data_IF_967027765248
#
_entry.id   IF_967027765248
#
_cell.length_a   1.000
_cell.length_b   1.000
_cell.length_c   1.000
_cell.angle_alpha   90.00
_cell.angle_beta   90.00
_cell.angle_gamma   90.00
#
_symmetry.space_group_name_H-M   'P 1'
#
loop_
_entity.id
_entity.type
_entity.pdbx_description
1 polymer ?
#
# COMPACT_ATOMS: atom_id res chain seq x y z
N UNK A 1 -21.52 21.97 11.41
CA UNK A 1 -20.75 20.62 11.98
C UNK A 1 -21.02 19.66 10.36
N UNK A 2 -20.54 18.38 10.21
CA UNK A 2 -21.55 17.22 9.68
C UNK A 2 -20.89 16.10 10.19
N UNK A 3 -21.89 15.40 10.51
CA UNK A 3 -21.63 13.88 10.93
C UNK A 3 -20.78 12.94 9.92
N UNK A 4 -19.29 12.43 10.33
CA UNK A 4 -18.88 11.16 9.89
C UNK A 4 -19.18 10.32 9.94
N UNK A 5 -19.86 9.27 9.12
CA UNK A 5 -20.16 8.10 9.03
C UNK A 5 -19.74 7.02 8.54
N UNK A 6 -18.67 7.53 7.73
CA UNK A 6 -17.63 6.27 7.13
C UNK A 6 -16.52 6.75 7.24
N UNK A 7 -15.21 6.17 7.15
CA UNK A 7 -13.64 6.06 6.67
C UNK A 7 -13.43 4.91 6.37
N UNK A 8 -12.18 5.27 4.96
CA UNK A 8 -11.20 4.27 4.66
C UNK A 8 -10.42 3.30 5.60
N UNK A 9 -10.27 2.12 5.33
CA UNK A 9 -9.42 1.51 6.21
C UNK A 9 -8.07 2.41 5.67
N UNK A 10 -7.35 1.41 6.69
CA UNK A 10 -5.83 1.92 6.26
C UNK A 10 -5.02 0.39 7.00
N UNK A 11 -4.43 -0.33 6.08
CA UNK A 11 -2.96 -1.10 5.93
C UNK A 11 -1.95 -0.46 5.46
N UNK A 12 -0.47 -0.43 6.62
CA UNK A 12 0.61 0.54 6.00
C UNK A 12 1.67 -0.80 6.05
N UNK A 13 2.62 -1.10 5.14
CA UNK A 13 3.84 -1.82 5.33
C UNK A 13 4.97 -1.42 5.32
N UNK A 14 6.20 -1.63 6.18
CA UNK A 14 7.43 -1.49 5.45
C UNK A 14 7.68 -2.41 4.79
N UNK A 15 8.60 -2.14 3.70
CA UNK A 15 9.16 -3.58 2.87
C UNK A 15 10.94 -3.08 2.77
N UNK A 16 11.36 -4.61 3.05
CA UNK A 16 12.63 -4.55 2.99
C UNK A 16 13.01 -5.55 1.84
N UNK A 17 13.71 -4.76 0.80
CA UNK A 17 14.81 -5.20 -0.09
C UNK A 17 16.05 -5.92 0.11
N UNK A 18 16.91 -6.74 0.08
CA UNK A 18 18.02 -7.20 0.76
C UNK A 18 18.43 -7.61 -0.37
N UNK A 19 19.47 -7.15 -1.17
CA UNK A 19 20.72 -7.28 -2.25
C UNK A 19 21.80 -7.58 -2.01
N UNK A 20 22.41 -8.29 -2.70
CA UNK A 20 24.04 -8.22 -2.63
C UNK A 20 24.98 -7.45 -3.70
N UNK A 21 25.83 -6.72 -2.73
CA UNK A 21 27.11 -5.66 -2.92
C UNK A 21 27.52 -6.10 -4.07
N UNK A 22 28.22 -5.57 -4.96
CA UNK A 22 29.63 -5.85 -5.86
C UNK A 22 30.13 -3.93 -6.61
N UNK A 23 31.30 -4.04 -6.68
CA UNK A 23 31.31 -2.74 -7.83
C UNK A 23 30.46 -2.44 -8.53
N UNK A 24 29.99 -1.34 -9.15
CA UNK A 24 29.01 -1.43 -10.56
C UNK A 24 30.05 -1.67 -11.74
N UNK A 25 30.75 -2.34 -12.08
CA UNK A 25 31.79 -2.53 -13.01
C UNK A 25 31.46 -4.17 -13.32
N UNK A 26 31.00 -4.80 -11.83
CA UNK A 26 30.64 -6.27 -12.02
C UNK A 26 29.09 -6.12 -11.52
N UNK A 27 28.49 -5.14 -11.86
CA UNK A 27 27.20 -4.96 -11.80
C UNK A 27 26.44 -6.41 -11.43
N UNK A 28 26.58 -7.31 -13.12
CA UNK A 28 25.71 -8.95 -13.82
C UNK A 28 25.85 -9.98 -12.66
N UNK A 29 27.26 -9.40 -11.36
CA UNK A 29 27.36 -10.70 -10.21
C UNK A 29 26.58 -10.20 -8.52
N UNK A 30 26.09 -8.49 -8.73
CA UNK A 30 25.55 -8.01 -7.64
C UNK A 30 23.94 -8.60 -7.92
N UNK A 31 23.12 -8.18 -6.88
CA UNK A 31 21.77 -8.11 -6.92
C UNK A 31 21.39 -6.75 -6.55
N UNK A 32 21.02 -5.50 -7.48
CA UNK A 32 20.53 -4.20 -6.94
C UNK A 32 19.50 -4.31 -6.27
N UNK A 33 19.18 -3.69 -4.89
CA UNK A 33 18.38 -3.41 -4.15
C UNK A 33 17.24 -2.46 -4.60
N UNK A 34 17.90 -1.20 -5.03
CA UNK A 34 16.90 0.10 -5.40
C UNK A 34 16.02 -0.74 -6.74
N UNK A 35 16.85 -1.59 -7.82
CA UNK A 35 16.27 -2.22 -8.92
C UNK A 35 15.11 -2.66 -8.58
N UNK A 36 15.01 -3.80 -7.52
CA UNK A 36 14.05 -4.90 -7.34
C UNK A 36 12.93 -4.11 -6.46
N UNK A 37 13.41 -3.10 -5.72
CA UNK A 37 11.94 -2.20 -4.88
C UNK A 37 11.37 -1.43 -6.03
N UNK A 38 12.14 -0.92 -6.98
CA UNK A 38 11.37 -0.02 -8.28
C UNK A 38 10.40 -0.93 -9.03
N UNK A 39 10.52 -2.05 -9.44
CA UNK A 39 9.95 -3.06 -9.64
C UNK A 39 8.42 -3.77 -8.96
N UNK A 40 9.03 -3.80 -7.28
CA UNK A 40 7.40 -3.33 -6.47
C UNK A 40 6.71 -2.51 -6.45
N UNK A 41 7.16 -1.76 -6.32
CA UNK A 41 6.70 -0.39 -6.24
C UNK A 41 6.11 0.03 -7.92
N UNK A 42 6.25 -0.04 -8.83
CA UNK A 42 5.39 -0.01 -10.23
C UNK A 42 4.56 -1.13 -10.24
N UNK A 43 4.68 -2.02 -9.88
CA UNK A 43 3.77 -3.07 -9.00
C UNK A 43 2.54 -2.55 -8.60
N UNK A 44 2.74 -1.98 -7.62
CA UNK A 44 1.79 -1.51 -6.30
C UNK A 44 1.02 -0.15 -7.20
N UNK A 45 2.21 0.34 -7.76
CA UNK A 45 1.18 1.62 -8.96
C UNK A 45 0.05 1.25 -9.77
N UNK A 46 1.24 -0.12 -10.47
CA UNK A 46 -0.40 -1.06 -11.60
C UNK A 46 -1.82 -0.96 -11.02
N UNK A 47 -1.76 -1.61 -9.88
CA UNK A 47 -2.81 -2.49 -8.93
C UNK A 47 -3.40 -0.71 -8.49
N UNK A 48 -2.48 -0.12 -8.08
CA UNK A 48 -3.67 1.49 -7.77
C UNK A 48 -4.11 1.75 -8.84
N UNK A 49 -3.57 1.86 -10.24
CA UNK A 49 -4.51 2.01 -11.38
C UNK A 49 -5.70 1.41 -11.49
N UNK A 50 -5.01 -0.05 -11.31
CA UNK A 50 -6.18 -0.60 -11.89
C UNK A 50 -7.69 -0.51 -10.88
N UNK A 51 -7.40 -0.04 -9.59
CA UNK A 51 -8.45 0.10 -8.88
C UNK A 51 -9.50 1.39 -9.08
N UNK A 52 -8.50 2.00 -9.35
CA UNK A 52 -8.89 3.61 -9.90
C UNK A 52 -10.05 3.45 -11.28
N UNK A 53 -9.72 2.52 -12.05
CA UNK A 53 -10.68 2.30 -13.24
C UNK A 53 -11.62 1.17 -12.90
N UNK A 54 -11.53 0.10 -12.03
CA UNK A 54 -12.44 -0.97 -11.87
C UNK A 54 -13.14 -1.22 -10.75
N UNK A 55 -12.78 -0.29 -9.68
CA UNK A 55 -13.23 -0.64 -8.65
C UNK A 55 -13.02 -1.57 -7.48
N UNK A 56 -14.17 -1.60 -6.53
CA UNK A 56 -15.34 -0.95 -6.48
C UNK A 56 -15.32 0.31 -6.00
N UNK A 57 -16.45 1.02 -6.47
CA UNK A 57 -16.75 2.46 -5.88
C UNK A 57 -17.68 2.55 -5.20
N UNK A 58 -16.92 3.81 -4.23
CA UNK A 58 -18.41 4.51 -3.15
C UNK A 58 -18.36 6.07 -3.49
N UNK A 59 -19.51 6.49 -4.06
CA UNK A 59 -19.09 7.88 -4.22
C UNK A 59 -19.33 8.97 -3.41
N UNK A 60 -19.82 8.55 -2.30
CA UNK A 60 -19.84 9.18 -0.88
C UNK A 60 -18.90 9.61 -0.30
N UNK A 61 -16.86 9.01 -1.18
CA UNK A 61 -16.19 9.44 -0.64
C UNK A 61 -15.62 10.93 -1.87
N UNK A 62 -14.57 11.32 -1.61
CA UNK A 62 -13.80 12.47 -2.97
C UNK A 62 -13.12 11.90 -3.81
N UNK A 63 -12.45 10.48 -2.96
CA UNK A 63 -12.07 9.44 -3.82
C UNK A 63 -12.91 8.02 -3.79
N UNK A 64 -13.49 7.74 -4.98
CA UNK A 64 -14.47 6.72 -4.93
C UNK A 64 -13.83 5.07 -4.73
N UNK A 65 -12.47 5.14 -4.72
CA UNK A 65 -11.92 3.55 -4.60
C UNK A 65 -11.10 3.72 -3.83
N UNK A 66 -10.70 2.56 -3.40
CA UNK A 66 -8.95 1.85 -3.01
C UNK A 66 -8.14 2.45 -3.14
N UNK A 67 -7.20 3.28 -2.78
CA UNK A 67 -5.65 3.64 -2.82
C UNK A 67 -4.52 2.42 -2.31
N UNK A 68 -3.46 2.50 -3.31
CA UNK A 68 -2.54 1.73 -2.89
C UNK A 68 -1.16 3.43 -2.83
N UNK A 69 -0.57 3.45 -1.97
CA UNK A 69 0.53 4.99 -2.04
C UNK A 69 1.72 4.21 -1.32
N UNK A 70 2.68 4.25 -2.05
CA UNK A 70 4.37 4.53 -1.49
C UNK A 70 4.79 6.33 -1.45
N UNK A 71 5.08 5.84 0.16
CA UNK A 71 5.21 7.40 0.51
C UNK A 71 6.72 7.60 0.90
N UNK A 72 7.43 6.58 0.90
CA UNK A 72 9.08 6.65 1.32
C UNK A 72 9.70 5.50 0.79
N UNK A 73 11.00 6.42 0.78
CA UNK A 73 12.11 4.81 0.07
C UNK A 73 13.40 5.15 0.22
N UNK A 74 14.58 4.24 0.52
CA UNK A 74 15.61 4.54 0.85
C UNK A 74 16.49 3.58 0.83
N UNK A 75 17.75 3.71 -0.09
CA UNK A 75 18.58 2.90 -0.66
C UNK A 75 19.67 3.26 -1.49
N UNK A 76 20.69 2.70 -1.08
CA UNK A 76 21.92 3.08 -2.05
C UNK A 76 22.63 3.95 -1.06
N UNK A 77 23.95 3.66 -1.17
CA UNK A 77 25.07 4.55 -0.58
C UNK A 77 25.91 5.47 -1.25
N UNK A 78 27.00 4.78 -2.31
CA UNK A 78 27.17 5.60 -3.10
C UNK A 78 27.29 4.86 -4.47
N UNK A 79 26.84 5.76 -5.40
CA UNK A 79 27.30 5.54 -7.01
C UNK A 79 27.64 4.25 -7.57
N UNK A 80 28.92 4.10 -7.24
CA UNK A 80 29.89 3.14 -8.29
C UNK A 80 29.68 1.65 -7.14
N UNK A 81 28.70 1.32 -6.26
CA UNK A 81 28.46 0.14 -5.61
C UNK A 81 27.04 -0.32 -5.96
N UNK A 82 26.88 -1.59 -5.94
CA UNK A 82 25.65 -2.18 -6.61
C UNK A 82 24.77 -2.06 -5.31
N UNK A 83 23.48 -1.60 -4.79
CA UNK A 83 23.22 -1.48 -3.12
C UNK A 83 22.61 -2.51 -3.54
N UNK A 84 22.63 -2.86 -1.71
CA UNK A 84 22.62 -4.35 -0.99
C UNK A 84 21.46 -4.38 -0.19
N UNK A 85 20.82 -2.91 0.10
CA UNK A 85 19.70 -2.04 0.77
C UNK A 85 19.01 -1.29 -0.01
N UNK A 86 17.82 -1.66 0.20
CA UNK A 86 16.99 -0.70 -0.48
C UNK A 86 15.28 -0.97 0.29
N UNK A 87 14.54 0.43 1.26
CA UNK A 87 13.22 0.29 2.10
C UNK A 87 12.89 0.97 1.34
N UNK A 88 11.27 1.05 1.51
CA UNK A 88 9.97 1.20 1.67
C UNK A 88 8.98 1.57 2.21
N UNK A 89 8.06 2.43 2.14
CA UNK A 89 6.57 2.52 3.00
C UNK A 89 5.24 2.65 1.76
N UNK A 90 4.98 1.79 1.79
CA UNK A 90 3.40 1.73 1.18
C UNK A 90 2.05 1.66 2.01
N UNK A 91 1.38 2.08 2.05
CA UNK A 91 -0.18 2.04 2.48
C UNK A 91 -1.11 1.80 1.40
N UNK A 92 -2.23 0.99 1.66
CA UNK A 92 -3.38 0.69 1.00
C UNK A 92 -4.52 1.40 2.18
N UNK A 93 -5.65 2.50 1.31
CA UNK A 93 -6.70 2.82 1.84
C UNK A 93 -7.46 2.41 1.43
N UNK A 94 -8.53 1.49 2.07
CA UNK A 94 -9.89 0.71 1.19
C UNK A 94 -11.03 0.68 1.43
N UNK A 95 -11.51 0.82 0.83
CA UNK A 95 -13.02 0.44 0.93
C UNK A 95 -13.73 -0.42 1.54
N UNK A 96 -14.28 -0.38 2.95
CA UNK A 96 -15.41 -1.70 2.98
C UNK A 96 -15.96 -2.57 2.46
N UNK A 97 -16.15 -2.61 1.23
CA UNK A 97 -16.15 -3.47 -0.06
C UNK A 97 -15.26 -4.40 -0.79
N UNK A 98 -14.18 -3.86 -0.20
CA UNK A 98 -12.57 -4.05 -1.01
C UNK A 98 -11.89 -4.56 0.01
N UNK A 99 -11.36 -6.05 0.22
CA UNK A 99 -10.46 -6.78 0.54
C UNK A 99 -8.97 -6.49 0.46
N UNK A 100 -8.59 -5.59 1.39
CA UNK A 100 -7.00 -5.52 1.61
C UNK A 100 -6.04 -6.57 1.26
N UNK A 101 -6.53 -7.01 2.19
CA UNK A 101 -5.91 -9.25 1.84
C UNK A 101 -5.27 -9.27 1.27
N UNK A 102 -6.10 -9.37 0.41
CA UNK A 102 -6.53 -9.85 -1.24
C UNK A 102 -5.37 -9.15 -2.12
N UNK A 103 -4.89 -7.80 -1.85
CA UNK A 103 -4.02 -6.51 -2.36
C UNK A 103 -2.61 -6.98 -2.34
N UNK A 104 -2.51 -7.57 -0.35
CA UNK A 104 -1.34 -7.59 0.28
C UNK A 104 -1.30 -8.73 -0.47
N UNK A 105 -1.61 -10.13 -0.36
CA UNK A 105 -1.26 -11.52 -1.34
C UNK A 105 -0.90 -11.44 -2.70
N UNK A 106 -1.25 -10.60 -3.55
CA UNK A 106 -1.07 -10.27 -4.71
C UNK A 106 0.23 -9.76 -4.86
N UNK A 107 0.85 -8.77 -4.04
CA UNK A 107 1.96 -7.87 -3.66
C UNK A 107 3.22 -8.84 -3.25
N UNK A 108 2.91 -9.61 -2.64
CA UNK A 108 3.90 -10.76 -1.82
C UNK A 108 3.93 -11.68 -2.54
N UNK A 109 2.76 -12.04 -3.43
CA UNK A 109 2.86 -13.09 -4.51
C UNK A 109 3.58 -13.00 -5.41
N UNK A 110 3.39 -11.64 -6.10
CA UNK A 110 4.48 -10.61 -7.09
C UNK A 110 6.22 -10.78 -7.06
N UNK A 111 5.86 -10.46 -5.65
CA UNK A 111 7.22 -10.44 -4.92
C UNK A 111 7.86 -11.60 -4.72
N UNK A 112 7.75 -12.98 -4.16
CA UNK A 112 7.79 -14.37 -4.06
C UNK A 112 8.16 -14.85 -5.68
N UNK A 113 7.15 -14.73 -6.05
CA UNK A 113 7.35 -15.72 -7.24
C UNK A 113 8.16 -15.15 -8.65
N UNK A 114 8.73 -13.84 -8.75
CA UNK A 114 8.86 -13.04 -9.94
C UNK A 114 10.13 -12.53 -9.68
N UNK A 115 9.98 -12.04 -8.35
CA UNK A 115 11.75 -10.61 -7.77
C UNK A 115 12.21 -11.59 -6.98
N UNK A 116 12.19 -12.52 -6.60
CA UNK A 116 12.63 -13.14 -5.16
C UNK A 116 13.26 -14.53 -6.23
N UNK A 117 12.62 -14.89 -6.80
CA UNK A 117 12.92 -16.11 -7.77
C UNK A 117 14.08 -15.72 -8.65
N UNK A 118 13.95 -14.28 -9.09
CA UNK A 118 14.87 -13.90 -9.98
C UNK A 118 16.68 -13.25 -9.56
N UNK A 119 16.08 -12.86 -8.53
CA UNK A 119 17.10 -12.24 -7.75
C UNK A 119 18.12 -13.71 -6.56
N UNK A 120 17.83 -14.59 -6.78
CA UNK A 120 18.10 -16.00 -6.72
C UNK A 120 18.99 -16.46 -7.48
N UNK A 121 18.70 -16.12 -9.13
CA UNK A 121 19.92 -17.04 -9.94
C UNK A 121 20.83 -16.43 -9.60
N UNK A 122 20.56 -15.05 -9.35
CA UNK A 122 22.99 -14.78 -8.63
C UNK A 122 23.06 -15.04 -7.13
N UNK A 123 21.86 -15.20 -5.78
CA UNK A 123 22.24 -15.48 -4.81
C UNK A 123 21.24 -15.69 -4.13
N UNK A 124 21.01 -16.73 -3.20
CA UNK A 124 20.12 -17.44 -2.82
C UNK A 124 19.87 -16.67 -1.43
N UNK A 125 20.96 -15.83 -0.65
CA UNK A 125 20.96 -15.00 0.30
C UNK A 125 20.25 -13.47 0.36
N UNK A 126 19.74 -13.24 -1.15
CA UNK A 126 19.05 -11.92 -1.23
C UNK A 126 17.60 -12.42 -0.76
N UNK A 127 16.58 -11.57 -0.69
CA UNK A 127 15.12 -11.36 -0.24
C UNK A 127 14.13 -10.26 -0.48
N UNK A 128 12.77 -10.40 0.29
CA UNK A 128 12.03 -9.84 0.26
C UNK A 128 11.09 -9.67 1.57
N UNK A 129 10.99 -9.17 2.46
CA UNK A 129 10.58 -8.93 3.32
C UNK A 129 9.47 -7.66 3.65
N UNK A 130 8.29 -8.24 4.30
CA UNK A 130 7.34 -7.06 4.47
C UNK A 130 6.83 -6.94 5.77
N UNK A 131 6.72 -5.79 6.66
CA UNK A 131 6.30 -5.89 8.12
C UNK A 131 5.43 -4.77 8.36
N UNK A 132 4.14 -5.46 8.63
CA UNK A 132 3.07 -4.84 8.58
C UNK A 132 3.20 -3.80 10.31
N UNK A 133 2.84 -2.15 9.59
CA UNK A 133 2.93 -1.16 10.69
C UNK A 133 1.63 -0.27 11.21
N UNK A 134 0.64 -0.91 10.53
CA UNK A 134 -0.87 -0.06 10.56
C UNK A 134 -1.58 -0.80 10.01
N UNK A 135 -2.62 -1.56 11.18
CA UNK A 135 -3.79 -2.08 10.37
C UNK A 135 -4.88 -1.39 11.12
N UNK A 136 -5.99 -0.99 10.31
CA UNK A 136 -7.62 -1.19 11.16
C UNK A 136 -8.39 -1.26 9.51
N UNK A 137 -9.71 -1.97 10.17
CA UNK A 137 -10.64 -1.60 8.96
C UNK A 137 -11.46 -0.21 8.91
N UNK A 138 -11.79 -0.25 7.71
CA UNK A 138 -12.94 0.48 6.87
C UNK A 138 -14.15 0.93 7.98
N UNK A 139 -14.81 2.04 8.32
CA UNK A 139 -16.16 1.84 8.82
C UNK A 139 -16.91 2.31 7.62
N UNK A 140 -18.23 1.86 8.09
CA UNK A 140 -18.87 2.04 6.88
C UNK A 140 -20.44 2.32 7.71
N UNK A 141 -21.05 3.32 8.18
CA UNK A 141 -22.05 3.24 9.01
C UNK A 141 -23.15 3.68 7.68
N UNK A 142 -24.36 3.10 7.78
CA UNK A 142 -25.08 3.51 6.77
C UNK A 142 -26.07 4.88 7.38
N UNK A 143 -26.54 5.79 6.52
CA UNK A 143 -27.64 7.19 7.43
C UNK A 143 -28.64 6.76 7.98
N UNK A 144 -29.16 5.60 7.70
CA UNK A 144 -30.09 5.10 8.68
C UNK A 144 -30.51 4.06 9.64
N UNK A 145 -29.21 4.52 10.45
CA UNK A 145 -28.93 4.00 11.89
C UNK A 145 -29.60 5.34 12.90
N UNK A 146 -30.18 4.78 14.04
CA UNK A 146 -31.08 5.29 15.06
C UNK A 146 -29.81 5.98 15.15
N UNK A 147 -28.75 5.88 15.68
CA UNK A 147 -27.80 6.47 16.13
C UNK A 147 -27.16 7.86 15.69
N UNK A 148 -27.12 7.49 13.92
CA UNK A 148 -26.79 8.70 13.23
C UNK A 148 -28.01 9.66 12.76
N UNK A 149 -29.05 9.52 12.93
CA UNK A 149 -30.45 9.73 13.18
C UNK A 149 -30.38 11.02 14.45
N UNK A 150 -30.11 10.46 15.72
CA UNK A 150 -30.13 10.65 16.54
C UNK A 150 -29.10 12.02 16.91
N UNK A 151 -27.45 11.44 15.90
CA UNK A 151 -26.74 12.97 16.48
C UNK A 151 -27.04 13.94 15.52
N UNK A 152 -27.64 13.77 14.33
CA UNK A 152 -27.90 14.53 13.15
C UNK A 152 -28.85 15.52 14.19
N UNK A 153 -30.14 14.99 14.75
CA UNK A 153 -31.05 15.65 15.27
C UNK A 153 -30.19 16.58 16.45
N UNK A 154 -29.73 16.18 17.33
CA UNK A 154 -28.57 16.85 18.64
C UNK A 154 -27.86 17.97 17.49
N UNK A 155 -27.51 17.72 16.46
CA UNK A 155 -26.34 18.50 15.84
C UNK A 155 -27.96 19.89 15.08
N UNK A 156 -28.87 19.33 14.92
CA UNK A 156 -29.79 20.19 13.74
C UNK A 156 -29.46 20.27 12.74
N UNK A 157 -28.70 19.51 11.67
CA UNK A 157 -27.99 19.33 10.53
C UNK A 157 -28.06 17.92 10.24
N UNK A 158 -28.87 17.61 8.79
CA UNK A 158 -29.15 16.50 8.66
C UNK A 158 -28.04 15.99 7.66
N UNK A 159 -26.75 17.13 7.41
CA UNK A 159 -25.86 16.94 6.84
C UNK A 159 -24.80 15.69 7.39
N UNK A 160 -24.06 14.63 6.03
CA UNK A 160 -23.08 13.85 6.49
C UNK A 160 -21.75 13.68 5.52
N UNK A 161 -21.10 12.55 6.17
CA UNK A 161 -20.05 12.39 4.96
C UNK A 161 -19.31 11.19 5.18
N UNK A 162 -18.45 10.87 4.54
CA UNK A 162 -17.36 9.93 4.79
C UNK A 162 -16.10 10.37 4.46
N UNK A 163 -15.11 9.83 5.44
CA UNK A 163 -13.72 10.97 5.00
C UNK A 163 -12.99 9.55 4.52
N UNK A 164 -11.71 10.22 3.79
CA UNK A 164 -10.09 8.93 3.15
C UNK A 164 -9.68 8.62 4.33
N UNK A 165 -9.50 9.26 5.43
CA UNK A 165 -8.72 9.09 6.70
C UNK A 165 -9.40 8.62 8.07
N UNK A 166 -8.82 7.41 8.80
CA UNK A 166 -9.43 7.24 10.04
C UNK A 166 -9.29 8.53 11.06
N UNK A 167 -10.08 8.37 11.80
CA UNK A 167 -10.52 9.83 13.03
C UNK A 167 -10.67 9.79 14.22
#
# INVERSE_FOLDING_TARGET
MEVVIGHKGKHAYSVKVEGLACHSGQAPHGVNAINYASKLIDYIDQLNKEKSINGPFDNDYEVPHTTLHTGVIKGGTILNIVPDLCEFEFEIRNLIKDDPLQLINKIEDYANEKLITDMHKVSSKTGISFNEKVNYPALDMGEDIDLVKKIKGLLGNNKHKKVVYGT
#
